data_IF_744175821427
#
_entry.id   IF_744175821427
#
_cell.length_a   1.000
_cell.length_b   1.000
_cell.length_c   1.000
_cell.angle_alpha   90.00
_cell.angle_beta   90.00
_cell.angle_gamma   90.00
#
_symmetry.space_group_name_H-M   'P 1'
#
loop_
_entity.id
_entity.type
_entity.pdbx_description
1 polymer ?
#
# COMPACT_ATOMS: atom_id res chain seq x y z
N UNK A 1 16.96 -10.17 3.41
CA UNK A 1 15.59 -10.02 2.72
C UNK A 1 15.34 -11.49 2.41
N UNK A 2 14.84 -12.15 4.00
CA UNK A 2 14.00 -13.28 3.24
C UNK A 2 12.91 -12.93 2.34
N UNK A 3 12.67 -14.82 1.32
CA UNK A 3 11.64 -14.57 0.53
C UNK A 3 10.09 -14.43 0.77
N UNK A 4 10.44 -14.70 2.27
CA UNK A 4 8.77 -14.55 3.19
C UNK A 4 8.26 -12.74 3.37
N UNK A 5 9.80 -11.89 3.84
CA UNK A 5 9.53 -10.84 3.78
C UNK A 5 8.81 -9.73 2.57
N UNK A 6 9.21 -10.03 1.37
CA UNK A 6 8.80 -9.44 -0.18
C UNK A 6 7.33 -10.04 0.35
N UNK A 7 7.09 -11.53 0.10
CA UNK A 7 5.63 -11.77 -0.41
C UNK A 7 4.81 -11.61 0.97
N UNK A 8 5.15 -11.04 2.34
CA UNK A 8 4.61 -10.35 3.08
C UNK A 8 4.25 -9.11 2.94
N UNK A 9 4.94 -8.66 2.11
CA UNK A 9 5.25 -6.83 1.68
C UNK A 9 3.96 -6.95 0.79
N UNK A 10 4.11 -7.70 -0.48
CA UNK A 10 3.30 -7.95 -2.03
C UNK A 10 1.97 -8.11 -1.26
N UNK A 11 1.59 -9.26 -0.14
CA UNK A 11 0.15 -9.57 0.26
C UNK A 11 -0.32 -7.97 1.02
N UNK A 12 0.47 -7.73 1.87
CA UNK A 12 -0.06 -6.24 2.27
C UNK A 12 -0.35 -4.92 1.49
N UNK A 13 0.76 -4.62 0.65
CA UNK A 13 0.65 -4.15 -0.39
C UNK A 13 -0.70 -4.03 -1.27
N UNK A 14 -1.47 -5.69 -1.93
CA UNK A 14 -1.93 -5.68 -2.36
C UNK A 14 -3.38 -5.24 -1.45
N UNK A 15 -3.77 -6.14 -0.37
CA UNK A 15 -4.72 -5.84 0.86
C UNK A 15 -5.12 -3.96 1.11
N UNK A 16 -3.86 -3.80 0.80
CA UNK A 16 -3.64 -1.77 1.02
C UNK A 16 -4.71 -1.10 -0.14
N UNK A 17 -4.36 -1.74 -1.74
CA UNK A 17 -4.47 -1.24 -2.81
C UNK A 17 -6.23 -1.76 -2.60
N UNK A 18 -7.04 -2.93 -2.54
CA UNK A 18 -8.44 -3.77 -2.65
C UNK A 18 -8.87 -2.76 -1.52
N UNK A 19 -8.49 -2.39 -0.30
CA UNK A 19 -8.82 -1.66 0.59
C UNK A 19 -9.34 -0.10 0.10
N UNK A 20 -8.06 0.53 -0.63
CA UNK A 20 -8.41 1.62 -1.06
C UNK A 20 -9.68 1.93 -2.17
N UNK A 21 -9.50 0.99 -2.64
CA UNK A 21 -10.36 0.65 -3.96
C UNK A 21 -11.97 0.68 -3.49
N UNK A 22 -12.43 -0.03 -2.16
CA UNK A 22 -13.59 -0.42 -2.03
C UNK A 22 -13.96 0.54 -0.94
N UNK A 23 -12.95 1.31 -0.47
CA UNK A 23 -13.40 2.15 0.33
C UNK A 23 -13.54 3.49 0.48
N UNK A 24 -12.69 3.53 -0.95
CA UNK A 24 -12.14 5.08 -1.39
C UNK A 24 -12.99 6.29 -1.02
N UNK A 25 -14.62 5.84 -1.30
CA UNK A 25 -15.89 6.82 -0.87
C UNK A 25 -15.59 7.02 0.10
N UNK A 26 -15.68 6.49 1.31
CA UNK A 26 -16.00 6.39 2.96
C UNK A 26 -15.00 7.13 3.69
N UNK A 27 -15.24 7.75 4.90
CA UNK A 27 -14.63 8.63 5.54
C UNK A 27 -13.24 8.51 6.01
N UNK A 28 -12.20 8.67 6.30
CA UNK A 28 -11.16 8.39 6.27
C UNK A 28 -11.17 8.10 7.91
N UNK A 29 -10.66 6.90 8.89
CA UNK A 29 -10.48 6.57 10.07
C UNK A 29 -9.34 7.82 10.40
N UNK A 30 -9.05 8.48 11.08
CA UNK A 30 -7.88 9.36 11.56
C UNK A 30 -7.15 9.40 12.18
N UNK A 31 -7.21 7.94 12.94
CA UNK A 31 -5.63 7.19 13.17
C UNK A 31 -5.10 6.07 12.23
N UNK A 32 -5.57 5.73 10.98
CA UNK A 32 -4.96 4.73 10.21
C UNK A 32 -4.03 5.74 9.14
N UNK A 33 -2.60 5.64 9.26
CA UNK A 33 -1.27 5.81 8.42
C UNK A 33 -1.55 5.09 7.35
N UNK A 34 -2.48 5.07 6.08
CA UNK A 34 -2.61 4.14 4.62
C UNK A 34 -1.62 4.40 4.02
N UNK A 35 -1.43 5.45 4.25
CA UNK A 35 -0.11 6.07 3.09
C UNK A 35 1.17 5.42 3.25
N UNK A 36 1.93 5.79 4.48
CA UNK A 36 2.82 4.77 5.42
C UNK A 36 2.98 3.57 5.29
N UNK A 37 2.08 3.17 5.28
CA UNK A 37 1.60 1.21 5.10
C UNK A 37 2.25 0.71 3.76
N UNK A 38 1.49 1.95 2.62
CA UNK A 38 1.92 1.64 1.61
C UNK A 38 3.46 2.34 1.06
N UNK A 39 3.85 3.10 1.26
CA UNK A 39 5.60 3.34 1.41
C UNK A 39 6.21 1.98 1.96
N UNK A 40 6.50 1.81 3.18
CA UNK A 40 7.06 0.44 3.70
C UNK A 40 6.79 -0.42 2.86
N UNK A 41 5.84 -0.93 2.18
CA UNK A 41 5.78 -2.14 1.43
C UNK A 41 6.38 -2.03 -0.16
N UNK A 42 6.39 -0.38 -0.56
CA UNK A 42 7.11 -0.14 -1.43
C UNK A 42 8.40 -0.51 -1.25
N UNK A 43 9.36 -0.10 -0.26
CA UNK A 43 10.61 -0.23 0.31
C UNK A 43 11.13 -1.45 0.93
N UNK A 44 10.22 -2.51 1.13
CA UNK A 44 10.53 -3.57 1.14
C UNK A 44 10.54 -4.06 -0.22
N UNK A 45 9.93 -3.84 -1.23
CA UNK A 45 9.31 -4.31 -2.71
C UNK A 45 10.80 -3.92 -3.58
N UNK A 46 11.63 -2.97 -2.85
CA UNK A 46 12.46 -2.00 -3.95
C UNK A 46 11.09 -1.61 -5.31
N UNK A 47 10.02 -1.35 -5.30
CA UNK A 47 9.34 0.07 -5.84
C UNK A 47 9.16 1.44 -5.66
N UNK A 48 8.96 1.87 -6.87
CA UNK A 48 8.96 3.48 -6.71
C UNK A 48 7.57 4.02 -6.14
N UNK A 49 7.35 4.23 -4.63
CA UNK A 49 6.24 4.83 -4.55
C UNK A 49 5.43 5.54 -5.31
N UNK A 50 5.46 6.84 -5.72
CA UNK A 50 5.23 7.43 -6.68
C UNK A 50 4.38 7.39 -7.82
N UNK A 51 5.35 5.74 -8.31
CA UNK A 51 4.91 5.51 -9.68
C UNK A 51 3.70 4.60 -9.34
N UNK A 52 3.39 3.96 -7.53
CA UNK A 52 2.60 3.34 -7.41
C UNK A 52 1.28 3.86 -7.05
N UNK A 53 1.09 5.04 -6.39
CA UNK A 53 0.36 5.98 -6.19
C UNK A 53 -0.11 6.48 -7.69
N UNK A 54 0.48 6.84 -8.37
CA UNK A 54 -0.04 7.17 -10.00
C UNK A 54 -0.68 6.31 -10.41
N UNK A 55 -0.12 5.14 -10.34
CA UNK A 55 -0.54 3.36 -11.02
C UNK A 55 -1.81 3.13 -10.43
N UNK A 56 -1.82 3.41 -9.27
CA UNK A 56 -3.40 3.06 -8.68
C UNK A 56 -4.60 3.56 -8.52
N UNK A 57 -4.28 5.33 -8.82
CA UNK A 57 -4.55 6.36 -8.47
C UNK A 57 -4.69 6.50 -6.63
N UNK A 58 -3.87 6.32 -5.86
CA UNK A 58 -3.69 6.34 -4.63
C UNK A 58 -3.77 8.12 -4.39
N UNK A 59 -4.73 8.85 -4.46
CA UNK A 59 -5.07 10.30 -4.20
C UNK A 59 -5.42 10.32 -2.97
#
# INVERSE_FOLDING_TARGET
>A
MNKDEKLEAFTKLHGLILFYSEYRDRPVEKDYDFFGEVKNCCEILDLDYEAIKKEFQLT
#
